data_IF_044130617421
#
_entry.id   IF_044130617421
#
_cell.length_a   1.000
_cell.length_b   1.000
_cell.length_c   1.000
_cell.angle_alpha   90.00
_cell.angle_beta   90.00
_cell.angle_gamma   90.00
#
_symmetry.space_group_name_H-M   'P 1'
#
loop_
_entity.id
_entity.type
_entity.pdbx_description
1 polymer ?
#
# COMPACT_ATOMS: atom_id res chain seq x y z
N UNK A 1 -4.02 -15.57 -16.52
CA UNK A 1 -3.54 -13.70 -16.72
C UNK A 1 -3.82 -13.57 -15.16
N UNK A 2 -2.81 -13.00 -14.15
CA UNK A 2 -2.94 -12.73 -13.13
C UNK A 2 -3.54 -11.12 -13.36
N UNK A 3 -4.50 -10.66 -12.40
CA UNK A 3 -5.40 -9.31 -12.34
C UNK A 3 -4.70 -9.14 -10.23
N UNK A 4 -3.02 -8.85 -10.85
CA UNK A 4 -2.73 -8.79 -8.89
C UNK A 4 -2.76 -6.91 -8.68
N UNK A 5 -3.29 -6.60 -8.11
CA UNK A 5 -3.16 -5.78 -7.43
C UNK A 5 -3.20 -5.52 -6.30
N UNK A 6 -1.66 -4.09 -6.05
CA UNK A 6 -1.15 -3.58 -5.20
C UNK A 6 -1.71 -2.50 -4.38
N UNK A 7 -2.39 -3.24 -2.90
CA UNK A 7 -3.25 -2.14 -2.30
C UNK A 7 -2.11 -1.29 -1.35
N UNK A 8 -1.74 -0.54 -1.07
CA UNK A 8 -0.51 0.17 0.48
C UNK A 8 -2.12 0.48 1.06
N UNK A 9 -1.55 0.27 2.66
CA UNK A 9 -2.96 0.45 3.53
C UNK A 9 -4.10 -0.37 3.93
N UNK A 10 -3.44 -1.84 3.12
CA UNK A 10 -4.41 -3.02 3.19
C UNK A 10 -4.95 -3.50 4.21
N UNK A 11 -4.30 -3.18 5.57
CA UNK A 11 -4.36 -3.04 7.12
C UNK A 11 -5.23 -2.48 7.68
N UNK A 12 -5.79 -1.74 6.82
CA UNK A 12 -6.29 0.21 7.53
C UNK A 12 -8.25 -0.57 7.15
N UNK A 13 -8.56 0.77 7.38
CA UNK A 13 -10.50 0.39 7.75
C UNK A 13 -10.77 0.51 6.03
N UNK A 14 -10.77 1.56 5.54
CA UNK A 14 -10.73 1.30 3.81
C UNK A 14 -9.76 0.67 3.11
N UNK A 15 -8.76 0.35 2.92
CA UNK A 15 -8.00 -0.58 2.49
C UNK A 15 -8.67 -2.00 2.58
N UNK A 16 -9.02 -2.28 3.69
CA UNK A 16 -9.34 -3.79 4.07
C UNK A 16 -10.67 -4.25 3.43
N UNK A 17 -12.04 -2.80 3.01
CA UNK A 17 -12.99 -2.44 2.26
C UNK A 17 -12.74 -2.99 1.06
N UNK A 18 -11.41 -2.14 0.20
CA UNK A 18 -10.84 -2.07 -1.01
C UNK A 18 -10.50 -3.35 -1.73
N UNK A 19 -9.73 -4.02 -0.52
CA UNK A 19 -9.24 -5.92 -0.63
C UNK A 19 -10.47 -6.43 -0.87
N UNK A 20 -11.32 -6.43 -0.13
CA UNK A 20 -12.92 -7.15 0.02
C UNK A 20 -13.11 -7.13 -1.70
N UNK A 21 -13.39 -5.84 -1.99
CA UNK A 21 -14.00 -5.75 -3.54
C UNK A 21 -13.32 -6.43 -4.25
N UNK A 22 -12.22 -6.12 -4.40
CA UNK A 22 -11.42 -6.69 -5.29
C UNK A 22 -11.37 -8.10 -5.18
N UNK A 23 -11.08 -8.75 -4.17
CA UNK A 23 -11.35 -10.52 -4.41
C UNK A 23 -12.58 -10.51 -4.63
N UNK A 24 -14.06 -10.01 -4.41
CA UNK A 24 -15.30 -10.22 -5.09
C UNK A 24 -15.41 -10.08 -6.30
N UNK A 25 -14.65 -9.27 -7.34
CA UNK A 25 -14.59 -8.50 -8.74
C UNK A 25 -13.44 -9.90 -8.92
N UNK A 26 -12.83 -10.45 -8.72
CA UNK A 26 -12.36 -11.80 -9.13
C UNK A 26 -10.29 -10.99 -9.16
N UNK A 27 -10.06 -10.16 -8.63
CA UNK A 27 -8.82 -9.43 -8.46
C UNK A 27 -8.19 -10.42 -7.08
N UNK A 28 -7.05 -10.06 -7.05
CA UNK A 28 -6.06 -10.32 -6.81
C UNK A 28 -5.61 -9.46 -5.49
N UNK A 29 -5.85 -8.89 -4.53
CA UNK A 29 -4.98 -7.88 -3.78
C UNK A 29 -4.06 -8.30 -2.97
N UNK A 30 -3.18 -7.79 -3.15
CA UNK A 30 -1.85 -8.17 -1.96
C UNK A 30 -1.56 -6.72 -1.75
N UNK A 31 -1.65 -6.92 -0.20
CA UNK A 31 -1.86 -5.46 1.16
C UNK A 31 -0.16 -5.38 1.43
N UNK A 32 0.26 -4.00 1.09
CA UNK A 32 1.62 -3.74 1.91
C UNK A 32 0.94 -2.39 2.99
N UNK A 33 1.66 -2.93 4.36
CA UNK A 33 0.80 -2.49 5.80
C UNK A 33 2.26 -2.54 6.48
N UNK A 34 2.68 -1.14 7.14
CA UNK A 34 3.40 -1.14 7.99
C UNK A 34 2.86 -1.46 9.50
N UNK A 35 1.82 -1.75 9.45
CA UNK A 35 0.81 -1.90 10.86
C UNK A 35 0.52 -0.95 11.90
N UNK A 36 1.13 0.48 10.94
CA UNK A 36 1.11 1.40 12.39
C UNK A 36 -0.03 1.57 12.74
N UNK A 37 -0.85 2.02 11.72
CA UNK A 37 -2.44 2.72 11.91
C UNK A 37 -3.16 1.29 11.69
N UNK A 38 -2.92 0.36 10.65
CA UNK A 38 -3.74 -0.52 10.40
C UNK A 38 -3.78 -1.89 11.30
N UNK A 39 -4.84 -2.97 10.81
CA UNK A 39 -4.84 -4.16 12.13
C UNK A 39 -4.72 -5.36 11.26
N UNK A 40 -3.72 -6.03 11.22
CA UNK A 40 -3.50 -7.41 10.77
C UNK A 40 -4.73 -8.26 10.24
N UNK A 41 -5.98 -8.12 11.40
CA UNK A 41 -6.89 -9.35 12.07
C UNK A 41 -8.01 -8.99 10.48
N UNK A 42 -7.60 -7.75 10.14
CA UNK A 42 -8.93 -6.63 8.56
C UNK A 42 -8.05 -7.31 7.10
N UNK A 43 -6.87 -7.61 7.52
CA UNK A 43 -6.09 -9.26 6.03
C UNK A 43 -6.98 -10.03 5.80
N UNK A 44 -8.01 -10.50 4.98
CA UNK A 44 -8.33 -11.82 5.13
C UNK A 44 -8.81 -12.05 3.49
N UNK A 45 -8.43 -10.86 2.43
CA UNK A 45 -8.41 -11.45 1.06
C UNK A 45 -7.03 -11.32 0.14
N UNK A 46 -6.15 -12.01 0.47
CA UNK A 46 -4.60 -12.06 -0.11
C UNK A 46 -3.37 -11.83 0.94
N UNK A 47 -2.48 -11.89 0.64
CA UNK A 47 -1.11 -11.94 0.93
C UNK A 47 -0.82 -10.34 1.72
N UNK A 48 -0.37 -10.49 3.19
CA UNK A 48 -0.07 -9.04 3.62
C UNK A 48 1.34 -8.91 4.15
N UNK A 49 2.05 -8.28 2.80
CA UNK A 49 3.56 -7.48 3.49
C UNK A 49 3.64 -6.78 4.61
N UNK A 50 3.83 -7.06 5.89
CA UNK A 50 4.49 -6.10 6.69
C UNK A 50 6.01 -4.91 6.54
N UNK A 51 5.38 -4.01 5.32
CA UNK A 51 6.56 -3.12 4.69
C UNK A 51 6.17 -1.61 5.06
N UNK A 52 7.21 -1.07 5.16
CA UNK A 52 6.70 0.39 4.90
C UNK A 52 7.28 1.35 3.89
N UNK A 53 6.57 2.05 3.09
CA UNK A 53 5.80 2.51 1.99
C UNK A 53 7.68 3.69 1.45
N UNK A 54 8.28 3.66 2.93
CA UNK A 54 9.05 4.70 2.43
C UNK A 54 10.42 3.04 1.77
N UNK A 55 10.36 2.27 2.33
CA UNK A 55 12.04 1.32 2.36
C UNK A 55 11.44 0.77 0.53
N UNK A 56 12.19 1.46 -0.12
CA UNK A 56 12.16 1.50 -1.82
C UNK A 56 12.63 0.02 -2.19
N UNK A 57 13.60 -0.16 -1.72
CA UNK A 57 14.08 -1.50 -2.37
C UNK A 57 13.24 -2.88 -2.19
N UNK A 58 12.60 -3.14 -0.68
CA UNK A 58 11.35 -3.83 -0.32
C UNK A 58 10.37 -3.47 -1.21
N UNK A 59 9.82 -2.71 -1.44
CA UNK A 59 8.68 -1.77 -2.05
C UNK A 59 8.51 -2.81 -3.55
N UNK A 60 9.98 -2.27 -3.97
CA UNK A 60 10.17 -2.84 -5.63
C UNK A 60 10.42 -4.35 -5.67
N UNK A 61 10.81 -4.82 -4.83
CA UNK A 61 10.59 -6.73 -4.98
C UNK A 61 9.26 -6.89 -4.62
N UNK A 62 8.78 -6.74 -4.02
CA UNK A 62 6.71 -6.46 -4.53
C UNK A 62 6.22 -6.76 -5.47
N UNK A 63 6.60 -5.19 -5.97
CA UNK A 63 6.01 -4.99 -7.15
C UNK A 63 6.82 -6.23 -8.36
N UNK A 64 7.85 -6.12 -7.93
CA UNK A 64 8.55 -6.92 -9.20
C UNK A 64 7.96 -8.66 -9.22
N UNK A 65 8.08 -9.37 -7.96
CA UNK A 65 7.22 -10.25 -7.63
C UNK A 65 5.92 -10.67 -8.20
N UNK A 66 4.99 -9.39 -8.20
CA UNK A 66 3.62 -9.27 -8.35
C UNK A 66 3.38 -8.92 -9.71
N UNK A 67 4.02 -8.56 -10.04
CA UNK A 67 3.86 -7.47 -11.50
C UNK A 67 2.52 -7.36 -11.88
N UNK A 68 1.71 -6.16 -10.89
CA UNK A 68 0.21 -5.77 -10.41
C UNK A 68 -0.30 -5.05 -11.70
N UNK A 69 -1.45 -4.96 -12.25
CA UNK A 69 -1.92 -4.53 -13.14
C UNK A 69 -2.14 -3.21 -12.55
N UNK A 70 -2.25 -2.66 -11.09
CA UNK A 70 -2.03 -1.18 -11.15
C UNK A 70 -2.05 -1.35 -9.39
N UNK A 71 -2.28 0.00 -8.60
CA UNK A 71 -1.33 -0.22 -7.40
C UNK A 71 -2.37 1.03 -6.81
N UNK A 72 -3.24 1.20 -6.05
CA UNK A 72 -3.88 1.61 -5.33
C UNK A 72 -3.42 2.20 -3.65
N UNK A 73 -2.97 3.08 -3.50
CA UNK A 73 -2.43 3.85 -2.56
C UNK A 73 -3.11 4.75 -1.72
N UNK A 74 -3.30 3.71 -0.70
CA UNK A 74 -4.25 4.26 0.79
C UNK A 74 -2.71 4.74 2.14
N UNK A 75 -1.58 4.20 1.79
CA UNK A 75 -1.37 3.99 3.10
C UNK A 75 -0.53 5.80 3.67
N UNK A 76 -1.34 6.36 4.50
CA UNK A 76 -1.16 7.37 4.49
C UNK A 76 -1.30 7.64 5.98
N UNK A 77 -0.67 8.71 6.75
CA UNK A 77 -1.02 9.12 7.76
C UNK A 77 -2.52 10.08 7.50
N UNK A 78 -3.49 9.96 8.45
CA UNK A 78 -4.98 10.84 8.03
C UNK A 78 -4.83 11.92 9.37
N UNK A 79 -4.59 11.68 10.87
CA UNK A 79 -4.95 12.39 11.27
C UNK A 79 -4.78 13.98 11.47
N UNK A 80 -5.60 14.84 11.55
CA UNK A 80 -5.35 16.24 10.96
C UNK A 80 -4.74 16.56 12.27
N UNK A 81 -4.93 16.30 13.93
CA UNK A 81 -4.15 17.21 15.07
C UNK A 81 -2.79 16.50 14.92
N UNK A 82 -2.78 14.85 14.88
CA UNK A 82 -1.37 14.57 14.74
C UNK A 82 -0.38 15.31 14.01
N UNK A 83 -1.12 15.63 12.41
CA UNK A 83 -0.31 16.30 11.49
C UNK A 83 0.43 17.13 12.05
N UNK A 84 -0.45 18.13 12.76
CA UNK A 84 0.12 19.56 13.15
C UNK A 84 0.97 19.34 14.59
N UNK A 85 1.16 18.51 15.01
CA UNK A 85 1.99 18.32 16.32
C UNK A 85 3.53 17.66 15.56
N UNK A 86 3.16 16.51 14.48
CA UNK A 86 4.44 16.05 14.03
C UNK A 86 4.28 16.33 11.97
N UNK A 87 4.55 17.40 11.54
CA UNK A 87 4.26 17.53 10.37
C UNK A 87 5.78 16.97 9.54
N UNK A 88 6.57 17.14 9.94
CA UNK A 88 7.78 16.02 9.48
C UNK A 88 7.67 14.50 9.35
N UNK A 89 6.96 14.17 10.23
CA UNK A 89 6.75 12.93 10.34
C UNK A 89 5.60 12.38 9.00
N UNK A 90 4.63 13.50 8.44
CA UNK A 90 3.48 13.39 7.66
C UNK A 90 4.07 13.76 6.68
N UNK A 91 5.03 14.48 6.05
CA UNK A 91 5.59 14.59 4.98
C UNK A 91 6.39 13.66 4.69
N UNK A 92 7.18 13.14 5.54
CA UNK A 92 8.29 11.94 5.14
C UNK A 92 7.49 10.33 5.28
N UNK A 93 6.22 10.77 5.84
CA UNK A 93 5.45 9.31 5.29
C UNK A 93 4.46 9.09 4.46
N UNK A 94 3.75 10.50 4.17
CA UNK A 94 2.75 10.95 2.82
C UNK A 94 3.44 10.98 1.78
N UNK A 95 4.77 12.20 1.83
CA UNK A 95 5.23 12.50 0.65
C UNK A 95 6.12 11.77 0.02
N UNK A 96 7.21 11.32 0.61
CA UNK A 96 8.52 10.66 0.18
C UNK A 96 7.98 8.86 0.27
N UNK A 97 7.14 8.70 1.19
CA UNK A 97 6.68 7.39 0.90
C UNK A 97 5.82 7.44 -1.08
N UNK A 98 5.29 8.38 -0.95
CA UNK A 98 4.62 8.17 -2.03
C UNK A 98 5.16 8.28 -3.51
N UNK A 99 6.33 9.05 -2.88
CA UNK A 99 7.32 9.25 -4.54
C UNK A 99 8.41 7.86 -4.47
N UNK A 100 9.25 7.27 -3.51
CA UNK A 100 9.24 5.85 -3.36
C UNK A 100 8.50 5.39 -4.02
N UNK A 101 7.41 4.77 -3.99
CA UNK A 101 6.28 3.79 -4.43
C UNK A 101 6.39 4.33 -5.86
N UNK A 102 5.87 5.58 -6.34
CA UNK A 102 6.08 5.95 -7.77
C UNK A 102 7.21 5.34 -8.62
N UNK A 103 8.38 5.46 -7.85
CA UNK A 103 10.07 5.35 -8.11
C UNK A 103 9.81 4.28 -8.38
N UNK A 104 9.32 2.85 -7.68
CA UNK A 104 8.99 1.91 -7.70
C UNK A 104 8.50 1.07 -9.11
N UNK A 105 7.14 2.08 -8.88
CA UNK A 105 6.33 1.67 -10.19
C UNK A 105 6.45 2.04 -11.27
N UNK A 106 7.63 2.95 -11.69
CA UNK A 106 7.75 3.13 -12.89
C UNK A 106 9.36 2.33 -13.10
N UNK A 107 9.97 1.84 -12.33
CA UNK A 107 11.39 0.39 -12.48
C UNK A 107 10.40 -0.53 -12.78
N UNK A 108 9.52 -0.78 -12.62
CA UNK A 108 8.82 -2.34 -13.00
C UNK A 108 7.62 -2.25 -13.62
N UNK A 109 7.59 -0.79 -14.24
CA UNK A 109 6.73 -0.58 -15.64
C UNK A 109 5.18 -0.82 -15.31
N UNK A 110 4.66 -0.46 -14.48
CA UNK A 110 3.75 -0.23 -13.64
C UNK A 110 3.06 1.01 -13.53
N UNK A 111 2.10 1.35 -14.52
CA UNK A 111 1.11 2.21 -15.29
C UNK A 111 -0.06 3.06 -14.41
N UNK A 112 -0.41 2.08 -13.73
CA UNK A 112 -2.02 2.44 -13.12
C UNK A 112 -1.53 2.16 -11.13
#
# INVERSE_FOLDING_TARGET
MENNVIVTGGAGYIGSHVCKKLSQEGYNPISIDNLSRGNKALVKWGPLYEEDIRDYQNIKKIIYKYMPIGVIHLAAFSYVEESIRNPIQYYDNNVNGGIGLLRAMIKCDVKK
#
